data_IF_395760753331
#
_entry.id   IF_395760753331
#
_cell.length_a   1.000
_cell.length_b   1.000
_cell.length_c   1.000
_cell.angle_alpha   90.00
_cell.angle_beta   90.00
_cell.angle_gamma   90.00
#
_symmetry.space_group_name_H-M   'P 1'
#
loop_
_entity.id
_entity.type
_entity.pdbx_description
1 polymer ?
#
# COMPACT_ATOMS: atom_id res chain seq x y z
N UNK A 1 -4.84 -18.78 -3.60
CA UNK A 1 -4.61 -17.88 -3.84
C UNK A 1 -3.42 -17.49 -3.50
N UNK A 2 -1.95 -17.21 -4.56
CA UNK A 2 -0.69 -16.93 -3.81
C UNK A 2 -0.12 -15.58 -3.72
N UNK A 3 0.37 -15.00 -3.22
CA UNK A 3 1.14 -13.91 -2.86
C UNK A 3 2.41 -13.67 -2.13
N UNK A 4 3.24 -12.83 -3.22
CA UNK A 4 4.01 -12.53 -2.67
C UNK A 4 4.46 -11.17 -2.05
N UNK A 5 5.27 -11.17 -0.91
CA UNK A 5 5.31 -9.95 -0.03
C UNK A 5 6.38 -9.57 -0.25
N UNK A 6 6.93 -8.58 -0.71
CA UNK A 6 9.03 -8.22 -0.96
C UNK A 6 8.66 -7.52 0.09
N UNK A 7 8.04 -6.84 0.71
CA UNK A 7 8.51 -5.67 2.33
C UNK A 7 7.05 -5.77 2.59
N UNK A 8 7.18 -5.15 4.37
CA UNK A 8 6.22 -5.11 5.10
C UNK A 8 4.93 -3.97 4.71
N UNK A 9 5.17 -3.40 4.16
CA UNK A 9 4.11 -2.37 3.44
C UNK A 9 3.10 -3.93 2.68
N UNK A 10 3.57 -4.40 1.97
CA UNK A 10 2.85 -5.83 0.75
C UNK A 10 2.12 -6.30 2.12
N UNK A 11 2.34 -6.32 3.22
CA UNK A 11 2.28 -7.61 3.84
C UNK A 11 0.51 -6.68 4.89
N UNK A 12 1.43 -5.15 4.54
CA UNK A 12 -0.01 -4.21 5.15
C UNK A 12 -0.64 -4.38 5.07
N UNK A 13 -0.51 -4.21 3.39
CA UNK A 13 -1.84 -3.98 2.03
C UNK A 13 -2.26 -4.98 1.90
N UNK A 14 -2.02 -6.48 2.19
CA UNK A 14 -2.62 -7.27 1.99
C UNK A 14 -3.82 -7.25 3.81
N UNK A 15 -3.39 -7.04 4.91
CA UNK A 15 -4.07 -6.81 5.85
C UNK A 15 -5.19 -5.76 5.51
N UNK A 16 -5.05 -4.22 4.91
CA UNK A 16 -5.90 -3.61 4.73
C UNK A 16 -7.07 -3.83 3.59
N UNK A 17 -6.55 -4.73 2.56
CA UNK A 17 -7.69 -5.53 1.41
C UNK A 17 -8.57 -6.35 2.11
N UNK A 18 -7.72 -7.26 2.92
CA UNK A 18 -9.01 -8.41 3.79
C UNK A 18 -10.27 -7.70 4.62
N UNK A 19 -8.92 -6.45 5.35
CA UNK A 19 -10.35 -5.66 6.10
C UNK A 19 -11.58 -5.10 5.17
N UNK A 20 -11.11 -4.54 4.18
CA UNK A 20 -11.90 -3.75 3.12
C UNK A 20 -13.17 -4.43 2.72
N UNK A 21 -12.50 -6.22 2.78
CA UNK A 21 -13.80 -6.58 2.07
C UNK A 21 -14.13 -7.54 2.76
N UNK A 22 -14.31 -7.73 4.35
CA UNK A 22 -14.18 -8.33 5.27
C UNK A 22 -15.73 -9.02 5.13
N UNK A 23 -16.09 -10.13 5.48
CA UNK A 23 -17.75 -10.05 5.70
C UNK A 23 -17.94 -10.31 6.80
N UNK A 24 -19.40 -9.96 7.23
CA UNK A 24 -20.21 -10.11 8.80
C UNK A 24 -19.44 -10.41 9.95
N UNK A 25 -19.12 -11.66 9.64
CA UNK A 25 -18.61 -12.89 10.69
C UNK A 25 -17.05 -13.42 9.77
N UNK A 26 -16.21 -13.85 10.26
CA UNK A 26 -15.12 -14.74 9.65
C UNK A 26 -14.20 -15.16 10.98
N UNK A 27 -14.01 -16.71 10.67
CA UNK A 27 -12.68 -17.08 11.00
C UNK A 27 -11.69 -17.07 10.08
N UNK A 28 -10.42 -16.71 10.88
CA UNK A 28 -9.19 -16.76 9.73
C UNK A 28 -8.28 -17.61 11.00
N UNK A 29 -7.66 -18.57 10.58
CA UNK A 29 -6.44 -19.15 10.83
C UNK A 29 -5.12 -18.42 10.17
N UNK A 30 -4.31 -18.45 11.18
CA UNK A 30 -3.12 -17.84 10.61
C UNK A 30 -1.97 -18.71 10.76
N UNK A 31 -1.42 -19.26 9.81
CA UNK A 31 -0.40 -20.45 9.72
C UNK A 31 1.64 -19.66 9.52
N UNK A 32 2.42 -20.31 9.95
CA UNK A 32 3.53 -19.69 9.57
C UNK A 32 4.44 -20.00 10.98
N UNK A 33 6.27 -19.96 10.44
CA UNK A 33 7.06 -20.01 11.38
C UNK A 33 6.70 -18.98 12.46
N UNK A 34 7.90 -19.07 13.61
CA UNK A 34 8.25 -17.68 14.19
C UNK A 34 8.89 -17.00 13.44
N UNK A 35 8.48 -15.33 13.43
CA UNK A 35 8.68 -14.21 12.39
C UNK A 35 8.26 -14.55 11.07
N UNK A 36 7.54 -15.37 10.81
CA UNK A 36 7.07 -15.23 9.57
C UNK A 36 6.17 -13.88 9.14
N UNK A 37 5.56 -13.57 10.25
CA UNK A 37 4.89 -12.25 9.96
C UNK A 37 3.44 -12.52 10.60
N UNK A 38 2.87 -13.61 11.23
CA UNK A 38 1.12 -13.30 11.72
C UNK A 38 0.51 -12.74 12.56
N UNK A 39 1.48 -11.91 13.69
CA UNK A 39 0.96 -11.09 14.06
C UNK A 39 0.85 -9.30 13.60
N UNK A 40 1.89 -9.60 12.63
CA UNK A 40 2.05 -8.08 11.41
C UNK A 40 0.56 -8.11 10.50
N UNK A 41 0.48 -9.22 9.99
CA UNK A 41 -0.71 -9.07 9.43
C UNK A 41 -2.07 -9.13 10.20
N UNK A 42 -2.16 -9.82 11.07
CA UNK A 42 -3.67 -9.58 12.36
C UNK A 42 -3.32 -8.16 12.40
N UNK A 43 -2.48 -7.56 13.34
CA UNK A 43 -2.21 -6.16 13.77
C UNK A 43 -2.69 -5.24 12.21
N UNK A 44 -2.06 -5.16 11.31
CA UNK A 44 -2.41 -4.34 9.78
C UNK A 44 -3.60 -4.42 9.65
N UNK A 45 -4.91 -5.38 9.72
CA UNK A 45 -6.29 -6.04 9.41
C UNK A 45 -6.79 -5.16 10.62
N UNK A 46 -6.51 -5.50 11.61
CA UNK A 46 -6.78 -4.83 12.61
C UNK A 46 -7.17 -3.51 13.03
N UNK A 47 -5.80 -3.11 12.54
CA UNK A 47 -5.87 -1.23 12.55
C UNK A 47 -6.53 -0.88 11.10
N UNK A 48 -6.66 -1.81 9.90
CA UNK A 48 -7.80 -1.10 9.18
C UNK A 48 -8.65 -0.84 9.17
N UNK A 49 -9.60 -1.74 10.31
CA UNK A 49 -10.78 -2.02 11.23
C UNK A 49 -11.26 -0.70 11.74
N UNK A 50 -10.02 -0.31 12.14
CA UNK A 50 -10.33 1.66 12.98
C UNK A 50 -9.86 1.56 14.62
N UNK A 51 -8.94 -0.36 14.40
CA UNK A 51 -8.15 -0.12 15.99
C UNK A 51 -7.81 1.00 16.15
N UNK A 52 -7.77 1.59 17.34
CA UNK A 52 -6.85 2.61 17.63
C UNK A 52 -6.19 2.20 18.89
N UNK A 53 -4.75 2.87 18.67
CA UNK A 53 -4.07 2.41 19.79
C UNK A 53 -3.13 1.33 19.64
N UNK A 54 -2.42 0.51 20.99
CA UNK A 54 -1.60 -0.41 20.90
C UNK A 54 -2.31 -1.91 20.51
N UNK A 55 -1.91 -2.40 19.79
CA UNK A 55 -2.41 -3.61 19.28
C UNK A 55 -0.98 -4.67 19.53
N UNK A 56 -1.70 -5.63 20.48
CA UNK A 56 -0.08 -6.44 20.74
C UNK A 56 -0.16 -7.84 20.63
N UNK A 57 0.43 -8.62 19.73
CA UNK A 57 0.66 -10.10 19.91
C UNK A 57 0.28 -10.46 21.03
N UNK A 58 -1.15 -11.86 21.39
CA UNK A 58 -1.51 -11.97 22.61
C UNK A 58 -0.40 -13.45 23.05
N UNK A 59 1.08 -13.39 22.71
CA UNK A 59 1.71 -14.55 23.00
C UNK A 59 1.29 -14.94 24.50
N UNK A 60 1.07 -13.47 25.77
CA UNK A 60 1.02 -14.34 26.73
C UNK A 60 -0.07 -13.85 27.23
N UNK A 61 -1.14 -13.25 26.92
CA UNK A 61 -2.51 -13.18 26.99
C UNK A 61 -3.59 -13.87 26.49
N UNK A 62 -3.37 -14.72 25.88
CA UNK A 62 -3.62 -15.87 24.52
C UNK A 62 -4.78 -15.11 23.93
N UNK A 63 -5.45 -14.21 24.70
CA UNK A 63 -6.20 -13.82 23.83
C UNK A 63 -6.60 -12.40 24.23
N UNK A 64 -6.83 -10.94 23.01
CA UNK A 64 -6.67 -9.89 22.94
C UNK A 64 -8.36 -9.43 22.25
N UNK A 65 -9.22 -8.55 22.86
CA UNK A 65 -10.38 -8.26 22.29
C UNK A 65 -10.58 -6.82 21.88
N UNK A 66 -10.49 -6.75 20.60
CA UNK A 66 -10.96 -5.47 20.07
C UNK A 66 -12.31 -4.84 19.41
N UNK A 67 -12.56 -3.38 19.88
CA UNK A 67 -14.10 -3.35 19.50
C UNK A 67 -13.72 -3.15 18.11
N UNK A 68 -14.71 -3.23 17.17
CA UNK A 68 -14.53 -2.83 15.88
C UNK A 68 -15.97 -2.72 15.36
N UNK A 69 -16.25 -2.34 14.06
CA UNK A 69 -17.74 -1.47 13.71
C UNK A 69 -18.50 -3.59 13.01
N UNK A 70 -19.80 -3.20 14.15
CA UNK A 70 -20.38 -4.50 14.11
C UNK A 70 -20.15 -5.57 14.62
N UNK A 71 -19.29 -5.67 16.39
CA UNK A 71 -18.70 -6.24 17.26
C UNK A 71 -17.32 -6.18 17.62
N UNK A 72 -17.12 -7.36 17.84
CA UNK A 72 -14.99 -7.68 18.40
C UNK A 72 -14.56 -8.00 17.09
N UNK A 73 -13.85 -7.75 16.97
CA UNK A 73 -12.17 -8.61 16.33
C UNK A 73 -11.46 -9.58 17.97
N UNK A 74 -11.29 -10.53 17.34
CA UNK A 74 -10.57 -11.48 18.91
C UNK A 74 -8.91 -12.01 18.24
N UNK A 75 -8.27 -11.53 18.63
CA UNK A 75 -7.23 -11.96 18.01
C UNK A 75 -6.54 -13.09 19.41
N UNK A 76 -5.99 -14.17 18.57
CA UNK A 76 -5.39 -15.24 19.77
C UNK A 76 -4.25 -15.82 19.31
N UNK A 77 -3.48 -15.86 20.28
CA UNK A 77 -2.21 -16.44 19.66
C UNK A 77 -1.48 -17.67 20.65
N UNK A 78 -2.20 -18.83 19.83
CA UNK A 78 -2.06 -20.31 20.97
C UNK A 78 -0.61 -21.16 20.80
N UNK A 79 0.47 -20.31 20.94
CA UNK A 79 2.02 -20.85 20.59
C UNK A 79 2.14 -21.23 21.75
N UNK A 80 1.60 -21.08 22.71
CA UNK A 80 2.09 -21.08 24.42
C UNK A 80 0.90 -22.63 24.90
N UNK A 81 -0.36 -23.18 24.75
CA UNK A 81 -1.25 -23.36 24.85
C UNK A 81 -0.62 -24.61 25.30
N UNK A 82 -0.33 -25.80 26.52
CA UNK A 82 0.09 -27.12 26.52
C UNK A 82 -0.63 -27.76 25.98
N UNK A 83 -2.11 -27.64 26.08
CA UNK A 83 -3.27 -28.89 25.79
C UNK A 83 -4.58 -27.86 24.98
N UNK A 84 -5.08 -28.27 23.63
CA UNK A 84 -6.49 -27.89 23.33
C UNK A 84 -7.47 -27.79 24.15
N UNK A 85 -7.56 -28.64 25.35
CA UNK A 85 -8.46 -28.04 26.48
C UNK A 85 -8.68 -26.88 27.03
N UNK A 86 -7.23 -26.43 27.11
CA UNK A 86 -7.02 -25.14 27.71
C UNK A 86 -7.96 -24.00 27.59
N UNK A 87 -8.23 -23.89 25.86
CA UNK A 87 -8.92 -22.80 25.59
C UNK A 87 -10.77 -23.00 25.97
N UNK A 88 -11.18 -23.98 26.64
CA UNK A 88 -12.76 -23.91 27.37
C UNK A 88 -12.13 -23.00 28.71
N UNK A 89 -10.82 -22.74 29.16
CA UNK A 89 -10.85 -22.00 30.52
C UNK A 89 -10.68 -20.18 30.21
N UNK A 90 -10.62 -19.75 28.55
CA UNK A 90 -10.31 -18.57 28.15
C UNK A 90 -11.39 -17.94 27.99
N UNK A 91 -12.77 -18.30 28.15
CA UNK A 91 -13.97 -17.38 28.45
C UNK A 91 -14.58 -17.40 26.90
N UNK A 92 -14.13 -17.96 26.20
CA UNK A 92 -14.47 -17.65 24.76
C UNK A 92 -16.35 -17.60 24.31
N UNK A 93 -17.07 -16.67 25.17
CA UNK A 93 -18.12 -16.31 24.39
C UNK A 93 -18.31 -15.77 22.92
N UNK A 94 -18.21 -16.77 22.09
CA UNK A 94 -18.76 -16.41 20.49
C UNK A 94 -19.84 -15.21 20.34
N UNK A 95 -20.63 -14.80 21.12
CA UNK A 95 -21.81 -14.03 20.40
C UNK A 95 -21.57 -12.79 19.98
N UNK A 96 -20.19 -11.97 20.70
CA UNK A 96 -19.97 -10.52 20.47
C UNK A 96 -19.03 -10.61 19.27
N UNK A 97 -18.11 -11.71 19.06
CA UNK A 97 -17.21 -11.93 18.48
C UNK A 97 -17.51 -11.97 16.70
N UNK A 98 -17.10 -11.15 15.70
CA UNK A 98 -16.97 -11.01 14.38
C UNK A 98 -16.24 -10.96 13.54
N UNK A 99 -15.20 -11.46 14.27
CA UNK A 99 -13.92 -11.48 13.74
C UNK A 99 -12.74 -12.73 14.23
N UNK A 100 -11.90 -13.58 14.11
CA UNK A 100 -11.35 -14.19 14.96
C UNK A 100 -9.97 -14.61 13.87
N UNK A 101 -8.70 -14.03 14.63
CA UNK A 101 -7.63 -14.21 14.06
C UNK A 101 -6.41 -15.31 15.23
N UNK A 102 -6.81 -16.60 14.71
CA UNK A 102 -6.14 -17.25 15.30
C UNK A 102 -4.61 -17.57 14.58
N UNK A 103 -3.50 -17.57 15.55
CA UNK A 103 -2.43 -17.73 15.30
C UNK A 103 -1.61 -19.22 15.93
N UNK A 104 -1.07 -20.36 15.10
CA UNK A 104 -0.98 -21.49 15.58
C UNK A 104 -2.24 -21.98 15.77
N UNK A 105 -3.18 -21.80 14.72
CA UNK A 105 -4.44 -22.49 15.25
C UNK A 105 -4.37 -24.33 15.27
N UNK A 106 -3.06 -24.89 14.70
CA UNK A 106 -2.69 -26.88 15.47
C UNK A 106 -2.68 -27.11 16.72
N UNK A 107 -2.30 -25.78 17.65
CA UNK A 107 -2.40 -26.19 19.29
C UNK A 107 -3.84 -26.24 19.40
N UNK A 108 -4.44 -25.48 18.90
CA UNK A 108 -6.36 -25.68 19.30
C UNK A 108 -6.68 -26.66 18.44
N UNK A 109 -6.08 -27.57 17.82
CA UNK A 109 -7.14 -29.07 17.03
C UNK A 109 -7.87 -28.77 17.03
N UNK A 110 -9.13 -29.51 17.40
CA UNK A 110 -10.56 -30.10 16.87
C UNK A 110 -11.31 -29.10 18.11
N UNK A 111 -10.81 -28.10 19.25
CA UNK A 111 -11.66 -27.38 19.49
C UNK A 111 -12.07 -26.37 19.44
N UNK A 112 -11.32 -25.74 18.29
CA UNK A 112 -11.80 -24.78 17.58
C UNK A 112 -12.30 -24.82 16.36
N UNK A 113 -13.22 -23.80 15.96
CA UNK A 113 -14.48 -23.82 14.92
C UNK A 113 -13.27 -24.01 14.12
N UNK A 114 -14.29 -24.10 12.48
CA UNK A 114 -13.82 -24.54 11.03
C UNK A 114 -12.90 -23.15 10.71
N UNK A 115 -11.80 -23.18 10.08
CA UNK A 115 -12.10 -21.41 9.31
C UNK A 115 -12.88 -21.40 8.70
N UNK A 116 -13.04 -19.73 7.70
CA UNK A 116 -13.54 -19.41 6.80
C UNK A 116 -12.41 -19.30 5.52
N UNK A 117 -11.26 -18.95 6.24
CA UNK A 117 -9.79 -18.65 5.70
C UNK A 117 -9.20 -18.71 6.55
N UNK A 118 -7.98 -19.42 5.80
CA UNK A 118 -6.63 -19.95 6.00
C UNK A 118 -5.25 -19.23 5.18
N UNK A 119 -4.77 -18.69 5.97
CA UNK A 119 -3.52 -17.91 5.45
C UNK A 119 -2.16 -18.32 5.47
N UNK A 120 -1.30 -19.09 5.20
CA UNK A 120 0.25 -19.48 5.57
C UNK A 120 1.17 -18.42 5.45
N UNK A 121 1.90 -18.10 5.99
CA UNK A 121 3.12 -17.35 5.67
C UNK A 121 4.42 -17.86 6.22
N UNK A 122 4.66 -17.31 4.77
CA UNK A 122 6.31 -18.30 4.86
C UNK A 122 7.41 -16.33 4.85
N UNK A 123 8.68 -17.07 5.21
CA UNK A 123 9.38 -15.92 5.05
C UNK A 123 10.57 -16.56 3.47
N UNK A 124 10.22 -15.56 2.96
CA UNK A 124 10.89 -15.84 1.37
C UNK A 124 11.90 -14.59 1.01
N UNK A 125 13.60 -15.18 0.77
CA UNK A 125 14.38 -14.01 0.83
C UNK A 125 14.22 -12.68 1.86
N UNK A 126 14.34 -11.87 1.23
CA UNK A 126 14.06 -10.56 2.59
C UNK A 126 12.62 -10.03 2.52
N UNK A 127 11.65 -10.92 1.81
CA UNK A 127 10.37 -10.46 2.32
C UNK A 127 9.54 -11.64 2.74
N UNK A 128 8.22 -12.09 2.11
CA UNK A 128 7.28 -12.82 3.08
C UNK A 128 6.93 -13.46 1.55
N UNK A 129 5.92 -14.71 1.71
CA UNK A 129 4.98 -14.98 1.08
C UNK A 129 4.02 -15.46 1.77
N UNK A 130 2.42 -15.40 0.99
CA UNK A 130 1.36 -15.60 1.72
C UNK A 130 0.59 -16.46 0.92
N UNK A 131 0.22 -17.74 1.41
CA UNK A 131 -0.55 -18.60 1.05
C UNK A 131 -2.29 -18.70 1.08
N UNK A 132 -3.38 -18.11 0.97
CA UNK A 132 -4.61 -17.82 1.33
C UNK A 132 -5.53 -18.88 0.79
N UNK A 133 -6.43 -20.10 1.41
CA UNK A 133 -6.88 -20.61 0.84
C UNK A 133 -8.23 -20.39 1.74
N UNK A 134 -9.18 -19.85 0.84
CA UNK A 134 -10.89 -19.89 1.05
C UNK A 134 -11.59 -21.29 1.55
N UNK A 135 -11.80 -21.75 2.58
CA UNK A 135 -12.09 -23.29 3.40
C UNK A 135 -13.83 -23.55 3.40
N UNK A 136 -14.42 -22.59 4.25
CA UNK A 136 -15.95 -22.13 3.94
C UNK A 136 -16.11 -21.60 2.42
N UNK A 137 -17.61 -21.69 2.23
CA UNK A 137 -18.43 -20.91 1.26
C UNK A 137 -18.08 -19.17 1.69
N UNK A 138 -18.22 -18.53 2.75
CA UNK A 138 -17.61 -17.34 3.02
C UNK A 138 -16.46 -16.87 3.17
N UNK A 139 -15.50 -17.70 2.65
CA UNK A 139 -14.06 -17.86 3.04
C UNK A 139 -13.42 -17.78 1.52
N UNK A 140 -14.60 -18.55 0.53
CA UNK A 140 -14.25 -18.95 -1.14
C UNK A 140 -14.75 -17.52 -1.26
N UNK A 141 -15.63 -17.00 -1.47
CA UNK A 141 -16.47 -15.91 -1.71
C UNK A 141 -15.71 -14.11 -1.18
N UNK A 142 -15.35 -14.44 -0.16
CA UNK A 142 -14.19 -13.37 0.42
C UNK A 142 -12.84 -13.28 -0.32
N UNK A 143 -12.37 -14.43 -0.42
CA UNK A 143 -11.06 -14.37 -1.64
C UNK A 143 -11.39 -13.79 -3.15
N UNK A 144 -12.64 -14.33 -3.70
CA UNK A 144 -12.96 -13.39 -4.92
C UNK A 144 -13.06 -12.20 -4.83
N UNK A 145 -13.27 -11.50 -3.54
CA UNK A 145 -13.74 -9.92 -3.58
C UNK A 145 -11.63 -9.62 -3.35
N UNK A 146 -11.16 -10.39 -2.78
CA UNK A 146 -9.67 -9.88 -2.71
C UNK A 146 -8.51 -10.11 -4.31
N UNK A 147 -9.52 -10.73 -5.03
CA UNK A 147 -8.60 -11.20 -6.59
C UNK A 147 -8.66 -9.69 -6.97
N UNK A 148 -9.36 -8.69 -7.09
CA UNK A 148 -9.07 -7.41 -7.80
C UNK A 148 -8.26 -6.75 -7.00
N UNK A 149 -7.94 -6.92 -5.52
CA UNK A 149 -6.76 -5.88 -5.19
C UNK A 149 -5.63 -6.50 -4.99
N UNK A 150 -5.13 -7.40 -5.79
CA UNK A 150 -4.09 -8.48 -5.38
C UNK A 150 -3.03 -7.68 -6.13
N UNK A 151 -3.21 -6.78 -7.29
CA UNK A 151 -1.84 -5.84 -7.93
C UNK A 151 -1.29 -5.11 -6.95
N UNK A 152 -2.45 -4.67 -6.02
CA UNK A 152 -1.73 -3.63 -4.99
C UNK A 152 -1.14 -4.24 -3.90
N UNK A 153 -0.91 -5.71 -3.90
CA UNK A 153 -0.74 -6.57 -2.38
C UNK A 153 0.78 -6.91 -2.97
N UNK A 154 0.48 -7.56 -4.28
CA UNK A 154 2.30 -7.89 -4.04
C UNK A 154 3.81 -7.71 -5.25
N UNK A 155 3.05 -5.82 -5.76
CA UNK A 155 3.66 -5.47 -6.18
C UNK A 155 3.84 -3.61 -6.12
N UNK A 156 4.99 -2.85 -6.47
CA UNK A 156 5.06 -1.84 -5.96
C UNK A 156 4.00 -0.95 -7.43
N UNK A 157 3.79 0.28 -7.11
CA UNK A 157 3.17 1.02 -8.59
C UNK A 157 4.39 1.15 -9.46
N UNK A 158 5.74 1.72 -9.07
CA UNK A 158 6.77 1.06 -9.94
C UNK A 158 7.27 -0.42 -11.15
N UNK A 159 6.61 -1.04 -9.98
CA UNK A 159 6.64 -1.92 -10.96
C UNK A 159 5.25 -2.88 -11.84
N UNK A 160 4.61 -2.53 -11.10
CA UNK A 160 3.41 -2.60 -12.12
C UNK A 160 3.36 -1.80 -13.46
N UNK A 161 3.52 -0.49 -13.50
CA UNK A 161 3.91 0.02 -14.34
C UNK A 161 5.08 -0.44 -15.24
N UNK A 162 5.66 -1.27 -14.97
CA UNK A 162 6.80 -1.56 -16.18
C UNK A 162 7.84 -1.49 -16.00
N UNK A 163 8.90 -1.07 -14.24
CA UNK A 163 9.42 -0.68 -13.76
C UNK A 163 10.62 0.62 -14.53
N UNK A 164 11.65 0.50 -14.29
CA UNK A 164 12.29 1.30 -15.12
C UNK A 164 11.54 1.78 -16.48
N UNK A 165 11.78 0.94 -17.73
CA UNK A 165 11.61 1.11 -18.59
C UNK A 165 9.88 1.59 -18.88
N UNK A 166 9.17 1.16 -17.92
CA UNK A 166 7.57 1.45 -17.71
C UNK A 166 7.77 3.09 -17.26
N UNK A 167 8.61 3.72 -16.36
CA UNK A 167 8.58 5.03 -15.84
C UNK A 167 9.22 5.63 -17.13
N UNK A 168 10.48 5.28 -17.89
CA UNK A 168 10.99 6.50 -18.59
C UNK A 168 10.08 6.66 -19.85
N UNK A 169 9.37 6.08 -20.69
CA UNK A 169 8.41 5.85 -21.15
C UNK A 169 7.21 6.43 -21.06
N UNK A 170 6.59 6.45 -19.90
CA UNK A 170 5.17 7.71 -19.34
C UNK A 170 6.10 8.77 -18.80
N UNK A 171 7.70 9.12 -18.70
CA UNK A 171 8.16 10.64 -18.67
C UNK A 171 8.41 11.10 -20.38
N UNK A 172 8.79 10.43 -21.06
CA UNK A 172 9.19 10.63 -22.61
C UNK A 172 7.27 11.46 -23.06
N UNK A 173 6.60 10.23 -22.77
CA UNK A 173 4.79 10.33 -23.45
C UNK A 173 4.70 12.08 -22.61
N UNK A 174 4.88 12.48 -21.12
CA UNK A 174 4.07 13.12 -20.80
C UNK A 174 4.75 14.39 -20.97
N UNK A 175 6.16 14.72 -21.29
CA UNK A 175 6.86 15.47 -21.96
C UNK A 175 6.60 15.40 -22.88
N UNK A 176 6.55 15.27 -24.14
CA UNK A 176 6.31 15.24 -25.50
C UNK A 176 4.50 15.95 -25.29
N UNK A 177 3.41 15.75 -24.19
CA UNK A 177 2.23 15.86 -23.84
C UNK A 177 2.62 17.88 -23.62
N UNK A 178 3.39 17.98 -22.30
CA UNK A 178 3.77 19.13 -22.42
C UNK A 178 4.11 19.81 -22.90
N UNK A 179 5.14 19.44 -23.80
CA UNK A 179 5.79 20.56 -24.81
C UNK A 179 4.22 20.97 -26.07
N UNK A 180 3.25 20.06 -26.09
CA UNK A 180 2.49 20.30 -27.14
C UNK A 180 1.37 21.16 -26.65
N UNK A 181 1.63 21.39 -25.14
CA UNK A 181 0.49 21.68 -24.97
C UNK A 181 1.02 23.74 -24.64
N UNK A 182 0.17 24.68 -24.73
CA UNK A 182 0.38 25.70 -24.82
C UNK A 182 0.35 26.57 -23.52
N UNK A 183 0.04 26.06 -22.55
CA UNK A 183 0.08 26.69 -21.53
C UNK A 183 1.02 25.71 -20.27
N UNK A 184 1.30 24.72 -20.33
CA UNK A 184 2.13 23.65 -19.27
C UNK A 184 3.62 23.96 -20.08
N UNK A 185 3.91 23.88 -21.25
CA UNK A 185 5.40 24.31 -21.95
C UNK A 185 5.50 25.58 -21.89
N UNK A 186 5.08 26.60 -20.85
CA UNK A 186 5.71 27.69 -20.47
C UNK A 186 6.45 27.55 -19.30
N UNK A 187 6.37 26.56 -18.48
CA UNK A 187 7.17 25.94 -17.50
C UNK A 187 9.00 25.53 -18.15
N UNK A 188 8.93 25.48 -19.58
CA UNK A 188 10.16 25.05 -20.16
C UNK A 188 10.52 25.96 -20.92
N UNK A 189 10.00 27.24 -21.02
CA UNK A 189 10.13 28.70 -21.82
C UNK A 189 11.58 29.02 -21.60
N UNK A 190 12.41 28.59 -20.35
CA UNK A 190 13.98 28.63 -20.14
C UNK A 190 15.15 27.77 -20.30
N UNK A 191 14.28 27.06 -21.05
CA UNK A 191 15.04 25.34 -21.30
C UNK A 191 15.10 24.60 -20.10
N UNK A 192 15.16 23.41 -20.20
CA UNK A 192 15.48 21.98 -19.65
C UNK A 192 16.75 21.11 -19.65
N UNK A 193 16.98 20.85 -18.26
CA UNK A 193 17.99 19.97 -18.63
C UNK A 193 17.69 18.86 -19.83
N UNK A 194 19.50 18.32 -20.21
CA UNK A 194 19.57 17.37 -21.74
C UNK A 194 18.87 16.11 -21.27
N UNK A 195 18.89 15.60 -19.66
CA UNK A 195 18.43 14.18 -19.21
C UNK A 195 17.16 14.83 -18.49
N UNK A 196 16.48 15.78 -18.89
CA UNK A 196 15.44 15.86 -18.03
C UNK A 196 14.09 14.72 -18.08
N UNK A 197 13.67 13.78 -18.82
CA UNK A 197 13.37 12.99 -18.88
C UNK A 197 13.59 11.63 -18.15
N UNK A 198 14.79 11.04 -18.55
CA UNK A 198 15.32 10.58 -17.63
C UNK A 198 15.33 11.12 -15.85
N UNK A 199 16.00 12.17 -15.61
CA UNK A 199 16.01 12.63 -14.21
C UNK A 199 14.29 12.31 -13.89
N UNK A 200 13.22 12.86 -14.54
CA UNK A 200 11.48 12.46 -13.85
C UNK A 200 11.77 11.22 -14.04
N UNK A 201 11.45 10.26 -14.49
CA UNK A 201 11.55 9.02 -14.40
C UNK A 201 12.34 8.29 -13.15
N UNK A 202 13.37 8.37 -13.19
CA UNK A 202 13.88 8.26 -11.81
C UNK A 202 13.28 9.31 -10.50
N UNK A 203 12.70 10.32 -10.75
CA UNK A 203 12.01 10.59 -9.24
C UNK A 203 10.57 10.07 -9.31
N UNK A 204 10.16 9.88 -10.42
CA UNK A 204 8.82 9.18 -10.27
C UNK A 204 9.34 7.65 -9.61
N UNK A 205 9.97 6.83 -10.15
CA UNK A 205 10.20 5.44 -9.65
C UNK A 205 10.74 5.54 -8.18
N UNK A 206 11.33 6.55 -7.97
CA UNK A 206 11.66 6.72 -6.30
C UNK A 206 10.65 6.94 -5.41
N UNK A 207 9.15 7.77 -6.30
CA UNK A 207 8.24 8.08 -5.44
C UNK A 207 7.32 6.43 -5.26
N UNK A 208 7.26 6.32 -6.54
CA UNK A 208 6.22 5.02 -6.69
C UNK A 208 6.86 3.83 -6.38
N UNK A 209 7.83 3.41 -5.42
CA UNK A 209 8.48 2.23 -4.94
C UNK A 209 9.18 1.48 -5.39
N UNK A 210 9.86 2.09 -6.48
CA UNK A 210 11.13 2.00 -7.20
C UNK A 210 12.83 2.15 -6.23
N UNK A 211 13.69 1.91 -6.94
CA UNK A 211 14.80 2.14 -6.29
C UNK A 211 14.94 3.56 -6.17
N UNK A 212 15.69 4.22 -5.17
CA UNK A 212 16.30 4.96 -5.22
C UNK A 212 17.44 6.43 -5.93
N UNK A 213 16.88 6.14 -7.25
CA UNK A 213 17.49 6.69 -8.35
C UNK A 213 17.95 7.97 -8.21
N UNK A 214 16.70 8.98 -8.27
CA UNK A 214 17.04 10.19 -7.99
C UNK A 214 17.82 10.85 -7.04
N UNK A 215 17.16 10.34 -5.57
CA UNK A 215 18.23 10.37 -4.13
C UNK A 215 19.90 10.53 -4.42
N UNK A 216 20.01 9.39 -5.11
CA UNK A 216 21.55 8.82 -5.01
C UNK A 216 22.37 9.86 -5.95
N UNK A 217 21.38 9.94 -6.87
CA UNK A 217 22.52 10.42 -8.57
C UNK A 217 22.01 12.10 -9.18
N UNK A 218 21.19 12.23 -8.65
CA UNK A 218 20.62 13.44 -9.30
C UNK A 218 19.96 14.77 -8.43
N UNK A 219 19.62 14.52 -7.79
CA UNK A 219 19.76 15.38 -6.44
C UNK A 219 18.70 14.85 -4.93
N UNK A 220 18.11 16.48 -4.70
CA UNK A 220 17.05 16.07 -3.30
C UNK A 220 15.74 16.42 -3.88
N UNK A 221 14.69 16.23 -2.94
CA UNK A 221 13.44 16.74 -2.58
C UNK A 221 13.46 18.19 -2.40
N UNK A 222 14.75 18.76 -1.82
CA UNK A 222 14.22 20.16 -1.73
C UNK A 222 14.69 21.15 -3.28
N UNK A 223 15.23 20.27 -3.90
CA UNK A 223 15.81 21.05 -5.35
C UNK A 223 14.77 21.17 -6.26
N UNK A 224 14.13 19.79 -6.10
CA UNK A 224 13.29 19.86 -6.38
C UNK A 224 11.69 20.86 -6.73
N UNK A 225 11.25 20.80 -5.66
CA UNK A 225 10.18 22.13 -4.41
C UNK A 225 10.47 23.89 -4.99
N UNK A 226 12.11 23.89 -4.97
CA UNK A 226 12.82 24.66 -5.38
C UNK A 226 12.25 25.16 -6.52
N UNK A 227 12.60 24.12 -7.94
CA UNK A 227 12.27 24.39 -9.14
C UNK A 227 10.96 24.84 -9.36
N UNK A 228 10.23 24.68 -8.48
CA UNK A 228 8.61 24.51 -8.68
C UNK A 228 7.69 25.98 -8.10
N UNK A 229 8.84 26.40 -7.04
CA UNK A 229 8.49 27.74 -6.07
C UNK A 229 8.46 28.77 -6.88
N UNK A 230 7.81 29.84 -6.02
CA UNK A 230 8.31 31.35 -6.74
C UNK A 230 7.24 31.52 -7.53
N UNK A 231 6.76 30.85 -8.62
CA UNK A 231 5.81 30.93 -9.43
C UNK A 231 4.54 31.29 -9.45
N UNK A 232 4.00 31.91 -7.86
CA UNK A 232 2.50 32.11 -7.72
C UNK A 232 1.76 31.16 -7.64
N UNK A 233 0.15 31.42 -7.52
CA UNK A 233 -1.19 30.34 -8.00
C UNK A 233 -0.71 29.93 -9.25
N UNK A 234 -0.86 28.83 -10.19
CA UNK A 234 -0.82 28.92 -11.52
C UNK A 234 -1.98 27.35 -11.46
N UNK A 235 -3.29 27.44 -10.78
CA UNK A 235 -4.12 26.77 -11.07
C UNK A 235 -4.43 25.97 -12.68
N UNK A 236 -4.81 26.59 -13.30
CA UNK A 236 -4.76 25.99 -14.69
C UNK A 236 -3.38 25.24 -15.58
N UNK A 237 -2.53 25.52 -15.29
CA UNK A 237 -1.40 25.03 -15.32
C UNK A 237 -0.88 23.64 -14.64
N UNK A 238 -1.37 23.71 -13.61
CA UNK A 238 -1.21 22.25 -12.65
C UNK A 238 -2.53 21.28 -13.26
N UNK A 239 -4.05 21.92 -13.61
CA UNK A 239 -5.34 21.50 -14.16
C UNK A 239 -4.58 20.63 -15.72
N UNK A 240 -4.03 21.52 -16.41
CA UNK A 240 -3.24 20.42 -17.95
C UNK A 240 -2.35 19.83 -17.20
N UNK A 241 -1.20 20.10 -16.74
CA UNK A 241 -0.18 19.25 -16.14
C UNK A 241 -0.88 17.84 -15.87
N UNK A 242 -1.67 17.78 -15.37
CA UNK A 242 -2.96 16.23 -14.83
C UNK A 242 -2.99 15.87 -16.07
N UNK A 243 -3.81 17.09 -16.88
CA UNK A 243 -4.71 16.32 -18.24
C UNK A 243 -3.58 15.70 -19.37
N UNK A 244 -2.45 16.14 -19.18
CA UNK A 244 -0.72 15.81 -19.81
C UNK A 244 -0.75 14.43 -19.43
N UNK A 245 -0.34 14.19 -18.06
CA UNK A 245 -0.33 12.60 -17.58
C UNK A 245 -1.33 11.88 -17.63
N UNK A 246 -2.69 11.88 -17.90
CA UNK A 246 -3.90 11.33 -18.33
C UNK A 246 -3.66 10.76 -20.06
N UNK A 247 -3.77 11.95 -20.93
CA UNK A 247 -3.13 11.59 -21.85
C UNK A 247 -1.83 10.42 -22.30
N UNK A 248 -0.48 11.18 -21.31
CA UNK A 248 0.42 10.10 -21.02
C UNK A 248 0.11 8.75 -20.82
N UNK A 249 -0.11 8.66 -19.99
CA UNK A 249 -0.91 7.71 -19.60
C UNK A 249 -1.94 6.17 -20.75
N UNK A 250 -2.78 7.28 -21.48
CA UNK A 250 -2.80 6.21 -22.56
C UNK A 250 -2.18 5.91 -23.80
N UNK A 251 -1.26 6.84 -23.82
CA UNK A 251 -0.44 6.67 -25.01
C UNK A 251 1.07 5.57 -24.45
N UNK A 252 0.83 5.47 -23.61
CA UNK A 252 1.60 4.19 -23.21
C UNK A 252 0.50 2.37 -22.92
N UNK A 253 -0.58 3.14 -23.21
CA UNK A 253 -1.17 1.93 -23.18
C UNK A 253 -1.73 1.44 -21.27
N UNK A 254 -1.60 2.55 -20.26
CA UNK A 254 -2.47 2.49 -19.05
C UNK A 254 -4.24 3.42 -19.08
N UNK A 255 -4.42 2.26 -19.64
CA UNK A 255 -5.92 3.17 -20.58
C UNK A 255 -7.33 3.30 -19.14
N UNK A 256 -6.63 2.02 -18.50
CA UNK A 256 -7.95 2.26 -17.23
C UNK A 256 -7.57 1.22 -16.16
N UNK A 257 -8.03 0.81 -15.06
CA UNK A 257 -8.09 -0.18 -14.02
C UNK A 257 -7.10 0.93 -12.87
N UNK A 258 -7.00 -0.40 -11.61
CA UNK A 258 -6.88 0.49 -10.27
C UNK A 258 -5.07 0.66 -10.41
N UNK A 259 -4.06 0.84 -11.37
CA UNK A 259 -2.96 1.26 -11.48
C UNK A 259 -2.77 2.59 -12.20
N UNK A 260 -4.01 2.88 -13.21
CA UNK A 260 -4.16 4.21 -13.72
C UNK A 260 -4.43 5.10 -12.94
N UNK A 261 -5.61 4.69 -11.61
CA UNK A 261 -6.02 5.81 -11.18
C UNK A 261 -5.08 6.17 -9.64
N UNK A 262 -4.19 4.98 -9.14
CA UNK A 262 -3.02 5.28 -8.43
C UNK A 262 -2.21 6.11 -8.93
N UNK A 263 -1.87 5.70 -10.28
CA UNK A 263 -1.08 7.11 -10.79
C UNK A 263 -1.27 8.41 -11.10
N UNK A 264 -2.77 8.25 -11.27
CA UNK A 264 -3.26 9.85 -11.33
C UNK A 264 -3.64 10.73 -10.36
N UNK A 265 -4.08 9.64 -9.16
CA UNK A 265 -4.15 10.12 -7.57
C UNK A 265 -2.45 11.20 -7.32
N UNK A 266 -1.40 9.78 -7.31
CA UNK A 266 -0.52 10.33 -7.02
C UNK A 266 0.07 11.89 -7.83
N UNK A 267 -0.29 12.05 -9.18
CA UNK A 267 0.70 13.21 -9.83
C UNK A 267 -0.01 14.08 -9.53
N UNK A 268 -1.69 13.94 -9.46
CA UNK A 268 -2.54 15.32 -9.17
C UNK A 268 -2.06 15.66 -7.48
N UNK A 269 -1.77 14.79 -7.01
CA UNK A 269 -1.74 15.50 -5.33
C UNK A 269 -0.16 16.05 -5.29
N UNK A 270 0.86 15.11 -6.06
CA UNK A 270 2.06 15.90 -6.57
C UNK A 270 2.11 17.53 -6.86
N UNK A 271 1.24 17.44 -7.80
CA UNK A 271 1.60 18.83 -8.85
C UNK A 271 0.85 19.66 -7.81
N UNK A 272 -0.42 19.65 -7.19
CA UNK A 272 -1.47 20.43 -6.67
C UNK A 272 -0.87 20.64 -4.86
N UNK A 273 -0.02 19.77 -3.94
CA UNK A 273 0.30 19.62 -3.01
C UNK A 273 1.50 19.39 -2.64
N UNK A 274 2.19 19.04 -3.32
CA UNK A 274 4.08 18.86 -3.22
C UNK A 274 4.56 20.44 -3.99
N UNK A 275 4.35 19.99 -4.82
CA UNK A 275 5.23 21.30 -6.12
C UNK A 275 4.22 22.64 -5.60
N UNK A 276 3.37 22.90 -5.44
CA UNK A 276 2.39 23.90 -4.92
C UNK A 276 2.76 24.41 -3.60
N UNK A 277 3.86 23.71 -3.10
CA UNK A 277 3.71 24.14 -1.44
C UNK A 277 3.72 25.62 -1.36
N UNK A 278 4.90 26.14 -1.95
CA UNK A 278 5.87 27.73 -1.40
C UNK A 278 5.38 28.56 -3.03
N UNK A 279 4.57 28.58 -3.12
CA UNK A 279 4.13 29.52 -4.54
C UNK A 279 4.65 31.03 -4.17
N UNK A 280 4.87 31.40 -2.81
CA UNK A 280 5.49 33.18 -2.77
C UNK A 280 7.17 32.84 -3.03
N UNK A 281 7.68 31.99 -3.08
CA UNK A 281 9.18 32.05 -2.85
C UNK A 281 9.81 30.62 -2.61
N UNK A 282 11.20 30.85 -3.61
CA UNK A 282 11.72 29.45 -3.29
C UNK A 282 12.84 29.47 -2.39
N UNK A 283 12.90 30.58 -1.31
CA UNK A 283 13.46 31.06 -0.19
C UNK A 283 12.88 30.25 0.75
N UNK A 284 11.32 30.17 0.55
CA UNK A 284 10.58 29.40 2.15
C UNK A 284 11.10 28.08 1.91
N UNK A 285 11.51 27.15 1.17
CA UNK A 285 11.93 26.07 1.12
C UNK A 285 12.93 25.47 2.17
N UNK A 286 12.53 24.46 2.62
CA UNK A 286 13.28 23.94 4.17
C UNK A 286 14.41 23.00 3.44
N UNK A 287 15.33 22.86 4.08
CA UNK A 287 16.58 22.14 3.50
C UNK A 287 16.12 20.75 4.06
N UNK A 288 16.72 19.31 3.69
CA UNK A 288 16.67 17.93 3.94
C UNK A 288 15.01 17.63 3.50
N UNK A 289 14.36 18.09 3.17
CA UNK A 289 13.30 17.25 2.89
C UNK A 289 13.27 15.94 1.26
N UNK A 290 12.62 14.91 1.92
CA UNK A 290 13.00 13.60 1.67
C UNK A 290 11.56 13.32 0.27
N UNK A 291 11.65 12.51 -0.57
CA UNK A 291 11.00 12.18 -1.99
C UNK A 291 10.05 11.81 -1.06
N UNK A 292 8.53 11.93 -1.45
CA UNK A 292 7.27 11.37 -0.73
C UNK A 292 7.51 10.05 -1.22
N UNK A 293 7.04 8.77 -0.56
CA UNK A 293 6.69 7.58 -1.10
C UNK A 293 4.86 7.40 -1.26
N UNK A 294 4.58 7.15 -2.73
CA UNK A 294 3.44 6.56 -2.99
C UNK A 294 2.91 5.25 -2.99
N UNK A 295 1.86 4.63 -2.88
CA UNK A 295 1.45 3.42 -2.49
C UNK A 295 -0.12 3.41 -3.34
N UNK A 296 -0.31 2.41 -3.87
CA UNK A 296 -1.93 1.71 -3.89
C UNK A 296 -2.84 2.54 -3.45
N UNK A 297 -2.31 2.79 -1.70
CA UNK A 297 -3.49 3.45 -0.65
C UNK A 297 -2.97 4.67 -0.81
N UNK A 298 -2.32 5.67 -2.00
CA UNK A 298 -2.00 7.13 -1.36
C UNK A 298 -0.70 7.42 -0.57
N UNK A 299 -0.45 8.20 -0.44
CA UNK A 299 0.87 9.08 0.31
C UNK A 299 1.39 7.88 1.47
N UNK A 300 2.04 7.64 1.73
CA UNK A 300 2.72 6.97 3.11
C UNK A 300 3.47 7.81 3.79
N UNK A 301 2.83 7.90 5.10
CA UNK A 301 3.25 8.64 6.16
C UNK A 301 4.78 8.11 6.96
#
# INVERSE_FOLDING_TARGET
>A
MHLNLPDPESTEALGRALAQTRPPSAMVFLHGDLGAGKSTLARALLRALGVQGAIRSPTYTLVERYPIEGGEAWHLDLYRIGDAGELDFLGLDEATATLWLVEWPERGAAALPKPDLRIALAVEGAGRSAELEGVSPVGRDWLAQLEPLHPAMTQSLYDAAGGWEGMLRLAEAWHARVMGDEIVSHAFSHGFHPQHTERLAAYWAEALGGPALYSRRYGDETAVVRMHSGNGMHEEMDRRAIACFDQAMDDVGLTAGPLRQALHDYFAWATTTAMARYPESAAGVPEGLTIPRWSWGGLLD
#
